data_IF_230515078261
#
_entry.id   IF_230515078261
#
_cell.length_a   1.000
_cell.length_b   1.000
_cell.length_c   1.000
_cell.angle_alpha   90.00
_cell.angle_beta   90.00
_cell.angle_gamma   90.00
#
_symmetry.space_group_name_H-M   'P 1'
#
loop_
_entity.id
_entity.type
_entity.pdbx_description
1 polymer ?
#
# COMPACT_ATOMS: atom_id res chain seq x y z
N UNK A 1 11.41 9.07 16.67
CA UNK A 1 12.11 8.52 15.72
C UNK A 1 12.05 7.33 14.48
N UNK A 2 11.24 6.60 14.33
CA UNK A 2 10.52 5.43 13.81
C UNK A 2 9.31 6.11 12.82
N UNK A 3 8.46 6.14 13.73
CA UNK A 3 7.43 6.76 13.00
C UNK A 3 7.81 7.97 12.10
N UNK A 4 8.92 8.78 12.34
CA UNK A 4 9.25 9.51 10.85
C UNK A 4 10.33 8.76 10.13
N UNK A 5 10.99 8.05 10.80
CA UNK A 5 10.98 7.05 9.64
C UNK A 5 10.86 6.73 8.33
N UNK A 6 9.44 5.86 9.10
CA UNK A 6 8.48 5.32 8.27
C UNK A 6 7.62 6.36 7.05
N UNK A 7 7.46 7.54 7.93
CA UNK A 7 6.52 8.37 7.09
C UNK A 7 7.85 9.33 5.78
N UNK A 8 9.21 9.18 6.21
CA UNK A 8 10.11 9.61 5.30
C UNK A 8 10.54 8.56 4.10
N UNK A 9 10.50 7.57 4.38
CA UNK A 9 10.48 6.06 3.63
C UNK A 9 9.30 6.12 2.43
N UNK A 10 8.02 6.60 3.05
CA UNK A 10 7.03 6.35 2.47
C UNK A 10 6.92 7.56 1.61
N UNK A 11 7.01 9.09 1.55
CA UNK A 11 7.37 10.11 0.67
C UNK A 11 8.46 9.94 -0.23
N UNK A 12 9.18 9.49 0.22
CA UNK A 12 10.29 8.60 -1.05
C UNK A 12 10.18 8.17 -2.02
N UNK A 13 9.36 6.97 -1.56
CA UNK A 13 8.32 6.05 -2.65
C UNK A 13 7.52 6.82 -3.80
N UNK A 14 6.91 7.62 -3.23
CA UNK A 14 6.07 8.40 -3.99
C UNK A 14 6.83 9.20 -4.64
N UNK A 15 8.09 9.64 -4.26
CA UNK A 15 8.46 10.62 -5.52
C UNK A 15 9.10 9.89 -6.81
N UNK A 16 9.85 8.62 -6.08
CA UNK A 16 9.83 7.50 -7.44
C UNK A 16 8.95 6.41 -7.92
N UNK A 17 7.79 6.47 -7.31
CA UNK A 17 6.46 6.58 -7.92
C UNK A 17 6.03 7.38 -9.18
N UNK A 18 6.78 8.37 -9.02
CA UNK A 18 5.89 9.98 -9.33
C UNK A 18 6.79 9.56 -10.97
N UNK A 19 8.35 9.51 -10.92
CA UNK A 19 9.19 9.62 -11.53
C UNK A 19 8.91 8.16 -12.43
N UNK A 20 8.63 7.17 -12.25
CA UNK A 20 8.41 6.35 -12.91
C UNK A 20 7.34 5.80 -13.70
N UNK A 21 5.98 6.96 -13.62
CA UNK A 21 5.02 6.56 -14.62
C UNK A 21 4.95 7.77 -15.38
N UNK A 22 6.42 7.99 -15.49
CA UNK A 22 6.32 9.40 -16.59
C UNK A 22 7.53 8.32 -17.60
N UNK A 23 7.59 7.10 -17.17
CA UNK A 23 8.42 6.51 -18.28
C UNK A 23 7.26 4.69 -18.83
N UNK A 24 7.94 4.69 -19.34
CA UNK A 24 7.50 3.26 -20.16
C UNK A 24 7.65 1.58 -18.72
N UNK A 25 8.41 1.99 -17.79
CA UNK A 25 8.43 1.23 -17.03
C UNK A 25 7.32 1.17 -15.53
N UNK A 26 6.65 0.15 -15.38
CA UNK A 26 5.04 0.29 -14.61
C UNK A 26 5.97 0.68 -13.21
N UNK A 27 4.92 1.20 -12.18
CA UNK A 27 5.77 2.00 -11.18
C UNK A 27 5.42 0.70 -10.14
N UNK A 28 6.17 0.75 -8.94
CA UNK A 28 5.74 -0.45 -7.96
C UNK A 28 4.41 0.09 -7.34
N UNK A 29 3.46 -0.75 -6.89
CA UNK A 29 2.25 -0.55 -5.71
C UNK A 29 2.72 0.39 -4.62
N UNK A 30 1.97 1.36 -4.27
CA UNK A 30 2.03 2.33 -2.93
C UNK A 30 1.06 2.08 -2.53
N UNK A 31 -0.06 1.02 -2.39
CA UNK A 31 -1.52 1.02 -1.60
C UNK A 31 -0.96 0.32 -0.62
N UNK A 32 -1.57 0.10 0.67
CA UNK A 32 -1.72 -0.98 1.59
C UNK A 32 -1.99 -2.10 1.25
N UNK A 33 -1.57 -3.26 2.19
CA UNK A 33 -1.51 -4.48 2.26
C UNK A 33 -2.83 -4.50 2.99
N UNK A 34 -3.64 -5.33 2.25
CA UNK A 34 -4.00 -6.09 3.48
C UNK A 34 -3.70 -7.74 4.15
N UNK A 35 -3.22 -7.22 5.41
CA UNK A 35 -2.48 -8.52 5.72
C UNK A 35 -3.27 -9.81 6.22
N UNK A 36 -3.05 -11.09 5.71
CA UNK A 36 -4.01 -12.24 6.15
C UNK A 36 -4.22 -11.98 7.99
N UNK A 37 -3.02 -12.02 8.73
CA UNK A 37 -3.61 -11.93 9.81
C UNK A 37 -4.39 -10.64 10.55
N UNK A 38 -4.72 -9.81 9.94
CA UNK A 38 -5.74 -8.41 9.81
C UNK A 38 -7.28 -9.06 9.35
N UNK A 39 -7.50 -10.35 8.85
CA UNK A 39 -8.64 -10.20 8.49
C UNK A 39 -9.71 -10.83 9.26
N UNK A 40 -9.34 -10.82 10.74
CA UNK A 40 -10.56 -11.33 11.70
C UNK A 40 -11.05 -9.79 12.04
N UNK A 41 -10.17 -8.19 11.74
CA UNK A 41 -10.64 -7.34 12.25
C UNK A 41 -11.31 -6.66 10.91
N UNK A 42 -11.11 -7.00 10.03
CA UNK A 42 -11.52 -6.25 8.65
C UNK A 42 -11.94 -7.05 7.59
N UNK A 43 -12.63 -8.24 8.29
CA UNK A 43 -13.63 -9.05 7.03
C UNK A 43 -14.66 -8.78 6.69
N UNK A 44 -15.56 -7.74 7.57
CA UNK A 44 -16.66 -7.24 6.90
C UNK A 44 -16.59 -6.11 5.94
N UNK A 45 -15.36 -5.49 5.88
CA UNK A 45 -15.18 -4.40 4.87
C UNK A 45 -14.56 -4.92 3.93
N UNK A 46 -13.51 -5.71 3.68
CA UNK A 46 -13.18 -6.37 2.49
C UNK A 46 -14.48 -7.19 1.74
N UNK A 47 -15.52 -7.32 2.76
CA UNK A 47 -16.82 -8.28 2.04
C UNK A 47 -17.17 -7.33 1.37
N UNK A 48 -17.42 -6.18 1.70
CA UNK A 48 -18.23 -4.94 1.29
C UNK A 48 -17.57 -3.94 0.46
N UNK A 49 -16.21 -4.44 -0.03
CA UNK A 49 -15.20 -3.73 -0.94
C UNK A 49 -15.06 -4.62 -2.13
N UNK A 50 -15.61 -6.11 -1.61
CA UNK A 50 -16.02 -7.70 -2.75
C UNK A 50 -14.64 -7.84 -3.32
N UNK A 51 -13.78 -7.29 -2.10
CA UNK A 51 -12.11 -8.08 -2.14
C UNK A 51 -11.76 -9.51 -1.37
N UNK A 52 -10.95 -10.14 -1.75
CA UNK A 52 -10.48 -11.58 -1.65
C UNK A 52 -10.26 -11.50 0.07
N UNK A 53 -10.69 -13.05 0.47
CA UNK A 53 -11.51 -13.34 1.74
C UNK A 53 -10.10 -14.86 2.20
N UNK A 54 -9.18 -14.28 1.73
CA UNK A 54 -8.12 -15.83 1.94
C UNK A 54 -7.15 -15.82 3.44
#
# INVERSE_FOLDING_TARGET
>A
VLAHLFTHQIHHRGQVHDMLSATSVAPPQLDEFFLSSDLPLREAELKALNLPIE
#
